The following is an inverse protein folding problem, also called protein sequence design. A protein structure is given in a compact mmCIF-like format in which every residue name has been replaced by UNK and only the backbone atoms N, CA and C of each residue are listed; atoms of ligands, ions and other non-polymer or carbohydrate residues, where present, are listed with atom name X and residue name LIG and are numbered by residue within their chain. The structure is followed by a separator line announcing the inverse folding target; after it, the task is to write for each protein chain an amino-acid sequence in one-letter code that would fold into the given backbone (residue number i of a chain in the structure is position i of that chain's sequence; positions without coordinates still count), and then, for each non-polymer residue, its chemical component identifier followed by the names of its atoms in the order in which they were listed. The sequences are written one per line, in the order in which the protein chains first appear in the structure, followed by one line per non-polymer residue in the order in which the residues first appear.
data_IF_284417551905
#
_entry.id   IF_284417551905
#
_cell.length_a   1.000
_cell.length_b   1.000
_cell.length_c   1.000
_cell.angle_alpha   90.00
_cell.angle_beta   90.00
_cell.angle_gamma   90.00
#
_symmetry.space_group_name_H-M   'P 1'
#
loop_
_entity.id
_entity.type
_entity.pdbx_description
1 polymer ?
#
# COMPACT_ATOMS: atom_id res chain seq x y z
N UNK A 1 -35.75 -36.30 57.26
CA UNK A 1 -34.98 -37.33 58.25
C UNK A 1 -34.17 -38.74 57.45
N UNK A 2 -32.96 -38.16 57.82
CA UNK A 2 -31.55 -38.63 57.17
C UNK A 2 -31.34 -40.32 57.34
N UNK A 3 -30.79 -40.87 56.14
CA UNK A 3 -29.66 -41.79 56.14
C UNK A 3 -29.74 -41.99 54.26
N UNK A 4 -28.68 -42.21 53.71
CA UNK A 4 -27.45 -42.88 54.50
C UNK A 4 -26.12 -42.71 53.42
N UNK A 5 -24.89 -42.29 53.46
CA UNK A 5 -23.63 -42.69 52.67
C UNK A 5 -23.57 -44.07 52.30
N UNK A 6 -22.72 -43.78 51.37
CA UNK A 6 -21.37 -44.53 51.12
C UNK A 6 -21.21 -45.98 50.09
N UNK A 7 -20.38 -45.98 48.89
CA UNK A 7 -19.31 -46.46 48.58
C UNK A 7 -18.96 -46.45 47.23
N UNK A 8 -17.88 -46.02 46.58
CA UNK A 8 -16.89 -46.19 46.40
C UNK A 8 -17.09 -47.29 44.98
N UNK A 9 -16.60 -47.50 43.34
CA UNK A 9 -15.55 -46.43 43.54
C UNK A 9 -15.11 -47.05 41.93
N UNK A 10 -14.33 -46.58 41.09
CA UNK A 10 -13.33 -47.19 40.31
C UNK A 10 -13.64 -46.97 38.46
N UNK A 11 -13.23 -45.87 38.44
CA UNK A 11 -12.69 -45.11 37.43
C UNK A 11 -12.28 -46.35 35.98
N UNK A 12 -13.45 -45.49 34.76
CA UNK A 12 -12.46 -45.81 33.59
C UNK A 12 -12.68 -44.61 33.05
N UNK A 13 -12.00 -43.88 33.13
CA UNK A 13 -11.47 -42.55 32.71
C UNK A 13 -11.00 -42.59 31.33
N UNK A 14 -12.39 -42.28 30.18
CA UNK A 14 -12.89 -41.67 28.86
C UNK A 14 -11.72 -40.80 28.89
N UNK A 15 -10.63 -40.45 28.30
CA UNK A 15 -10.25 -39.30 28.03
C UNK A 15 -10.22 -39.20 26.54
N UNK A 16 -11.28 -38.23 26.00
CA UNK A 16 -11.47 -37.49 24.57
C UNK A 16 -11.08 -36.45 25.25
N UNK A 17 -9.44 -36.57 24.52
CA UNK A 17 -8.70 -35.30 24.80
C UNK A 17 -9.18 -34.83 23.28
N UNK A 18 -9.78 -33.86 22.90
CA UNK A 18 -10.66 -33.06 21.92
C UNK A 18 -9.10 -32.07 21.73
N UNK A 19 -8.28 -32.54 20.84
CA UNK A 19 -7.18 -31.60 20.21
C UNK A 19 -8.20 -30.92 19.90
N UNK A 20 -8.75 -29.58 19.62
CA UNK A 20 -9.13 -28.74 18.70
C UNK A 20 -7.70 -27.98 18.52
N UNK A 21 -7.11 -28.62 17.23
CA UNK A 21 -5.58 -27.76 17.12
C UNK A 21 -6.75 -26.98 15.78
N UNK A 22 -6.81 -25.83 16.16
CA UNK A 22 -6.81 -24.73 15.30
C UNK A 22 -5.81 -24.60 14.31
N UNK A 23 -5.76 -25.29 13.21
CA UNK A 23 -4.33 -24.83 12.58
C UNK A 23 -4.27 -23.00 12.37
N UNK A 24 -3.56 -22.64 12.97
CA UNK A 24 -2.67 -21.64 12.82
C UNK A 24 -3.15 -21.30 11.24
N UNK A 25 -4.65 -20.20 10.75
CA UNK A 25 -4.64 -19.60 9.89
C UNK A 25 -3.45 -18.94 9.25
N UNK A 26 -2.99 -19.69 8.05
CA UNK A 26 -1.19 -18.82 7.53
C UNK A 26 -1.09 -17.57 7.91
N UNK A 27 -0.10 -17.71 8.86
CA UNK A 27 0.63 -16.35 8.75
C UNK A 27 0.35 -15.77 7.26
N UNK A 28 -0.17 -14.06 7.61
CA UNK A 28 -0.02 -13.72 6.00
C UNK A 28 1.57 -13.04 6.35
N UNK A 29 2.02 -14.19 6.12
CA UNK A 29 4.09 -13.58 5.73
C UNK A 29 3.94 -13.21 3.88
N UNK A 30 3.31 -11.88 3.97
CA UNK A 30 3.66 -10.93 3.48
C UNK A 30 5.05 -10.28 3.20
N UNK A 31 6.15 -10.84 3.04
CA UNK A 31 7.42 -10.32 2.57
C UNK A 31 7.39 -10.12 1.78
N UNK A 32 6.44 -9.24 1.53
CA UNK A 32 6.98 -8.09 -0.01
C UNK A 32 7.98 -6.96 0.42
N UNK A 33 9.11 -7.48 0.04
CA UNK A 33 10.11 -6.40 -0.12
C UNK A 33 9.09 -5.29 -1.13
N UNK A 34 8.23 -4.57 -0.54
CA UNK A 34 8.06 -3.16 -1.62
C UNK A 34 9.05 -2.32 -1.24
N UNK A 35 9.96 -2.46 -2.30
CA UNK A 35 11.44 -1.55 -2.59
C UNK A 35 10.77 -0.16 -3.11
N UNK A 36 10.43 0.35 -2.48
CA UNK A 36 10.18 1.79 -2.83
C UNK A 36 9.22 2.68 -3.90
N UNK A 37 8.28 1.49 -4.00
CA UNK A 37 7.03 1.86 -4.88
C UNK A 37 5.83 2.96 -3.84
N UNK A 38 6.42 3.55 -2.99
CA UNK A 38 5.17 4.07 -1.60
C UNK A 38 5.53 5.65 -2.06
N UNK A 39 4.42 6.46 -1.29
CA UNK A 39 4.94 7.69 -0.85
C UNK A 39 5.58 8.18 -0.05
N UNK A 40 6.92 9.23 -0.42
CA UNK A 40 7.74 9.50 -0.12
C UNK A 40 7.73 10.90 0.62
N UNK A 41 7.56 10.75 2.28
CA UNK A 41 7.49 12.16 3.12
C UNK A 41 9.07 12.44 3.26
N UNK A 42 9.05 14.37 2.76
CA UNK A 42 10.41 14.54 3.58
C UNK A 42 10.25 14.34 5.02
N UNK A 43 11.62 13.54 5.89
CA UNK A 43 11.99 12.80 6.61
C UNK A 43 11.23 13.84 8.03
N UNK A 44 10.04 13.01 8.82
CA UNK A 44 9.34 13.80 9.82
C UNK A 44 9.61 12.29 11.05
N UNK A 45 10.03 13.08 12.36
CA UNK A 45 9.97 12.22 13.43
C UNK A 45 8.31 11.77 14.27
N UNK A 46 7.99 12.98 13.28
CA UNK A 46 6.11 12.79 14.00
C UNK A 46 4.76 12.57 13.11
N UNK A 47 5.53 12.54 12.10
CA UNK A 47 4.48 11.79 10.58
C UNK A 47 4.38 10.33 10.71
N UNK A 48 3.82 9.46 11.17
CA UNK A 48 4.03 7.66 10.72
C UNK A 48 2.66 7.42 10.11
N UNK A 49 3.39 6.74 9.14
CA UNK A 49 1.87 6.06 8.17
C UNK A 49 1.93 4.67 9.29
N UNK A 50 0.36 4.97 9.45
CA UNK A 50 0.32 3.98 10.43
C UNK A 50 -0.59 3.13 9.45
N UNK A 51 -0.88 3.13 8.13
CA UNK A 51 -1.71 1.81 7.40
C UNK A 51 -1.47 2.45 5.62
N UNK A 52 -1.42 1.57 5.04
CA UNK A 52 -1.05 1.31 3.57
C UNK A 52 -2.12 0.16 3.01
N UNK A 53 -3.13 0.80 1.97
CA UNK A 53 -3.89 -0.39 1.24
C UNK A 53 -3.51 -0.34 -0.36
N UNK A 54 -3.15 -1.31 -0.69
CA UNK A 54 -2.68 -1.19 -2.02
C UNK A 54 -3.72 -2.21 -2.97
N UNK A 55 -4.70 -1.60 -3.65
CA UNK A 55 -5.40 -2.23 -5.02
C UNK A 55 -4.77 -1.88 -6.42
N UNK A 56 -4.12 -3.11 -6.78
CA UNK A 56 -3.62 -3.56 -8.42
C UNK A 56 -4.47 -4.41 -9.11
N UNK A 57 -4.99 -3.30 -10.29
CA UNK A 57 -5.61 -4.33 -11.60
C UNK A 57 -5.09 -3.85 -12.59
N UNK A 58 -5.88 -4.68 -13.59
CA UNK A 58 -5.38 -4.40 -14.98
C UNK A 58 -5.70 -2.51 -15.37
N UNK A 59 -6.90 -2.16 -14.65
CA UNK A 59 -7.21 -0.78 -15.16
C UNK A 59 -6.73 0.07 -14.13
N UNK A 60 -6.62 -0.25 -12.88
CA UNK A 60 -6.06 1.04 -11.87
C UNK A 60 -5.50 0.22 -10.76
N UNK A 61 -4.83 1.25 -10.37
CA UNK A 61 -3.98 1.10 -9.12
C UNK A 61 -4.52 2.44 -8.05
N UNK A 62 -4.68 1.69 -6.82
CA UNK A 62 -5.02 2.91 -6.08
C UNK A 62 -4.12 2.46 -4.79
N UNK A 63 -3.84 3.72 -4.36
CA UNK A 63 -3.19 3.31 -2.97
C UNK A 63 -3.59 4.18 -2.12
N UNK A 64 -4.23 3.50 -0.75
CA UNK A 64 -4.39 4.81 0.66
C UNK A 64 -3.58 4.63 1.92
N UNK A 65 -3.46 5.71 1.49
CA UNK A 65 -2.91 5.93 3.04
C UNK A 65 -3.06 6.31 4.72
N UNK A 66 -2.95 6.01 6.02
CA UNK A 66 -3.24 6.98 6.80
C UNK A 66 -1.89 6.81 7.03
N UNK A 67 -1.84 8.71 7.65
CA UNK A 67 -0.67 9.09 8.53
C UNK A 67 -1.26 9.45 9.72
N UNK A 68 -0.49 9.68 10.59
CA UNK A 68 -0.84 10.25 12.27
C UNK A 68 0.30 11.20 12.67
N UNK A 69 0.00 12.25 12.57
CA UNK A 69 0.78 13.17 13.10
C UNK A 69 0.79 13.08 14.57
N UNK A 70 1.76 12.51 15.50
CA UNK A 70 2.07 12.34 16.87
C UNK A 70 2.53 13.59 17.66
N UNK A 71 3.04 14.98 17.07
CA UNK A 71 3.07 16.13 17.80
C UNK A 71 1.80 16.87 18.17
N UNK A 72 2.19 18.02 19.08
CA UNK A 72 0.99 18.95 19.30
C UNK A 72 0.97 19.61 18.56
N UNK A 73 1.59 19.89 17.51
CA UNK A 73 1.08 21.57 16.51
C UNK A 73 0.93 20.15 15.14
N UNK A 74 0.51 21.47 14.12
CA UNK A 74 0.29 21.08 12.85
C UNK A 74 1.37 21.39 11.98
N UNK A 75 1.38 19.89 11.10
CA UNK A 75 3.46 19.80 10.61
C UNK A 75 3.00 20.04 9.16
N UNK A 76 3.42 21.34 8.32
CA UNK A 76 3.33 21.23 7.06
C UNK A 76 4.66 20.95 6.41
N UNK A 77 4.52 19.79 5.46
CA UNK A 77 5.84 19.40 4.79
C UNK A 77 5.53 19.01 3.48
N UNK A 78 6.64 19.40 2.79
CA UNK A 78 6.58 18.25 1.39
C UNK A 78 5.88 16.81 1.12
N UNK A 79 5.06 16.45 0.19
CA UNK A 79 4.74 15.33 -0.01
C UNK A 79 5.08 14.51 -1.84
N UNK A 80 6.09 13.81 -1.85
CA UNK A 80 6.43 13.19 -3.42
C UNK A 80 6.15 11.81 -3.73
N UNK A 81 5.52 11.40 -4.88
CA UNK A 81 5.14 10.38 -5.42
C UNK A 81 5.99 10.10 -6.37
N UNK A 82 6.41 9.04 -5.93
CA UNK A 82 7.51 8.66 -7.46
C UNK A 82 6.95 7.72 -8.16
N UNK A 83 6.50 7.76 -9.53
CA UNK A 83 5.90 7.09 -10.59
C UNK A 83 6.69 6.45 -11.03
N UNK A 84 6.41 4.78 -11.69
CA UNK A 84 7.26 4.23 -12.08
C UNK A 84 7.71 4.71 -13.76
N UNK A 85 9.46 4.66 -13.69
CA UNK A 85 9.87 5.58 -14.70
C UNK A 85 9.46 4.79 -16.24
N UNK A 86 9.54 5.16 -16.98
CA UNK A 86 9.11 4.61 -18.83
C UNK A 86 9.83 4.72 -19.52
N UNK A 87 10.09 3.84 -20.48
CA UNK A 87 11.17 3.71 -21.95
C UNK A 87 10.76 5.07 -23.07
N UNK A 88 11.21 6.33 -22.97
CA UNK A 88 11.36 6.94 -24.52
C UNK A 88 11.28 6.18 -25.41
N UNK A 89 9.85 6.15 -26.26
CA UNK A 89 9.72 5.46 -27.45
C UNK A 89 10.02 6.39 -28.72
N UNK A 90 11.20 6.51 -29.57
CA UNK A 90 11.15 7.11 -30.31
C UNK A 90 10.24 7.01 -31.62
N UNK A 91 9.75 6.01 -31.91
CA UNK A 91 8.65 5.60 -33.31
C UNK A 91 7.51 5.75 -32.16
N UNK A 92 7.05 4.84 -31.54
CA UNK A 92 5.87 5.19 -30.62
C UNK A 92 5.36 6.30 -30.33
N UNK A 93 4.26 6.79 -30.78
CA UNK A 93 3.72 7.70 -30.18
C UNK A 93 2.86 7.15 -28.27
N UNK A 94 3.83 6.56 -27.73
CA UNK A 94 3.25 6.99 -26.45
C UNK A 94 2.80 7.90 -26.21
N UNK A 95 1.34 7.47 -26.33
CA UNK A 95 0.51 8.94 -26.15
C UNK A 95 0.51 9.44 -24.67
N UNK A 96 2.25 9.46 -23.90
CA UNK A 96 2.62 10.93 -23.25
C UNK A 96 2.25 12.09 -24.00
N UNK A 97 1.22 12.27 -24.66
CA UNK A 97 0.83 13.33 -26.04
C UNK A 97 1.24 14.50 -24.92
N UNK A 98 1.90 15.41 -25.53
CA UNK A 98 2.52 16.56 -24.51
C UNK A 98 0.98 17.88 -25.05
N UNK A 99 -0.12 16.85 -24.76
CA UNK A 99 -1.47 17.63 -24.56
C UNK A 99 -1.31 17.01 -22.98
N UNK A 100 -1.18 18.08 -22.00
CA UNK A 100 -1.29 18.37 -20.65
C UNK A 100 -2.86 17.95 -20.23
N UNK A 101 -3.07 17.02 -19.47
CA UNK A 101 -3.10 17.49 -17.94
C UNK A 101 -2.80 16.83 -16.83
N UNK A 102 -2.82 15.27 -17.03
CA UNK A 102 -2.62 14.38 -15.77
C UNK A 102 -2.71 13.02 -16.47
N UNK A 103 -1.26 12.67 -17.13
CA UNK A 103 -0.19 11.55 -17.11
C UNK A 103 -1.04 10.57 -16.35
N UNK A 104 -1.15 9.07 -17.24
CA UNK A 104 -1.79 7.95 -16.08
C UNK A 104 -3.12 7.80 -15.95
N UNK A 105 -3.48 9.16 -16.07
CA UNK A 105 -4.87 9.68 -15.22
C UNK A 105 -4.78 9.74 -13.76
N UNK A 106 -3.80 10.25 -13.34
CA UNK A 106 -3.28 10.55 -11.93
C UNK A 106 -4.70 11.14 -10.79
N UNK A 107 -5.02 10.80 -9.74
CA UNK A 107 -5.72 11.45 -8.87
C UNK A 107 -5.35 11.67 -7.82
N UNK A 108 -5.46 12.97 -7.07
CA UNK A 108 -5.08 12.78 -5.65
C UNK A 108 -6.49 13.01 -4.69
N UNK A 109 -6.49 12.55 -3.74
CA UNK A 109 -7.66 12.44 -2.43
C UNK A 109 -7.00 13.24 -1.18
N UNK A 110 -7.45 13.82 -0.49
CA UNK A 110 -6.52 13.95 1.24
C UNK A 110 -8.24 14.11 1.46
N UNK A 111 -8.21 13.51 2.84
CA UNK A 111 -9.76 13.18 3.53
C UNK A 111 -10.73 12.82 2.53
N UNK A 112 -10.53 12.27 1.71
CA UNK A 112 -11.59 11.91 0.52
C UNK A 112 -11.94 13.01 -0.58
N UNK A 113 -11.39 14.32 -0.21
CA UNK A 113 -11.25 15.46 -1.39
C UNK A 113 -10.30 15.31 -2.24
N UNK A 114 -10.57 15.72 -3.62
CA UNK A 114 -9.92 15.97 -4.73
C UNK A 114 -9.02 17.16 -4.46
N UNK A 115 -7.29 16.83 -4.67
CA UNK A 115 -6.52 17.63 -4.17
C UNK A 115 -5.74 18.12 -5.87
N UNK A 116 -5.34 18.81 -5.94
CA UNK A 116 -3.68 19.25 -6.78
C UNK A 116 -2.36 19.00 -6.42
N UNK A 117 -2.22 18.81 -7.60
CA UNK A 117 -0.38 18.26 -7.18
C UNK A 117 0.44 19.06 -8.38
N UNK A 118 1.96 18.81 -7.91
CA UNK A 118 2.58 19.37 -9.01
C UNK A 118 2.97 18.35 -9.64
N UNK A 119 3.77 18.37 -10.99
CA UNK A 119 4.90 17.22 -11.71
C UNK A 119 6.08 17.23 -11.77
N UNK A 120 6.67 16.77 -11.47
CA UNK A 120 8.75 16.62 -12.20
C UNK A 120 8.58 15.71 -12.43
N UNK A 121 9.12 16.47 -13.82
CA UNK A 121 9.64 14.90 -14.69
C UNK A 121 11.13 15.21 -14.94
N UNK A 122 12.24 14.38 -15.08
CA UNK A 122 13.17 14.17 -15.44
C UNK A 122 13.90 12.97 -16.62
N UNK A 123 14.37 13.31 -17.28
CA UNK A 123 14.78 12.50 -18.48
C UNK A 123 16.41 12.33 -18.69
N UNK A 124 17.01 10.99 -18.56
CA UNK A 124 17.87 10.53 -19.12
C UNK A 124 18.06 9.35 -19.74
N UNK A 125 18.93 9.09 -20.59
CA UNK A 125 19.38 7.99 -20.99
C UNK A 125 17.90 7.03 -21.63
N UNK A 126 17.01 8.23 -22.21
CA UNK A 126 16.02 7.33 -22.87
C UNK A 126 15.16 7.05 -21.78
N UNK A 127 14.93 7.55 -20.53
CA UNK A 127 14.14 7.19 -20.04
C UNK A 127 13.86 8.15 -18.99
N UNK A 128 12.35 8.17 -18.96
CA UNK A 128 11.81 9.43 -18.35
C UNK A 128 11.46 9.06 -16.70
N UNK A 129 11.66 9.70 -15.71
CA UNK A 129 10.87 9.38 -14.45
C UNK A 129 9.89 10.83 -13.75
N UNK A 130 9.28 10.45 -13.65
CA UNK A 130 8.12 11.72 -13.28
C UNK A 130 7.33 11.61 -11.82
N UNK A 131 7.39 12.08 -11.09
CA UNK A 131 7.15 13.01 -9.70
C UNK A 131 6.35 13.88 -9.19
N UNK A 132 5.33 13.08 -8.83
CA UNK A 132 3.94 13.99 -8.45
C UNK A 132 4.46 14.38 -6.72
N UNK A 133 4.42 15.84 -6.68
CA UNK A 133 4.19 16.13 -5.35
C UNK A 133 3.15 17.02 -5.01
N UNK A 134 2.99 17.26 -3.57
CA UNK A 134 2.42 18.53 -3.31
C UNK A 134 2.99 19.08 -1.75
N UNK A 135 2.23 20.06 -1.31
CA UNK A 135 2.66 20.71 -0.19
C UNK A 135 1.06 20.14 1.11
N UNK A 136 1.42 19.22 1.90
CA UNK A 136 0.52 18.53 2.70
C UNK A 136 0.67 19.40 4.84
N UNK A 137 -0.33 19.61 4.87
CA UNK A 137 -0.70 19.71 6.43
C UNK A 137 -1.01 18.24 7.14
N UNK A 138 -0.26 18.00 7.76
CA UNK A 138 -0.78 16.90 8.94
C UNK A 138 -1.60 17.71 10.26
N UNK A 139 -2.64 17.56 10.76
CA UNK A 139 -3.33 17.85 11.67
C UNK A 139 -2.77 17.58 13.02
N UNK A 140 -2.38 18.24 14.30
CA UNK A 140 -1.78 17.70 15.36
C UNK A 140 -2.71 16.57 16.22
N UNK A 141 -1.88 15.56 16.83
CA UNK A 141 -2.59 14.51 17.05
C UNK A 141 -4.17 13.74 16.32
N UNK A 142 -4.09 14.14 14.73
CA UNK A 142 -5.16 13.55 14.29
C UNK A 142 -4.46 12.83 12.88
N UNK A 143 -5.46 11.94 12.42
CA UNK A 143 -4.85 10.92 11.16
C UNK A 143 -5.33 11.61 10.11
N UNK A 144 -4.64 11.72 9.10
CA UNK A 144 -5.44 11.78 7.76
C UNK A 144 -5.51 11.09 6.87
N UNK A 145 -6.33 11.01 5.92
CA UNK A 145 -6.14 9.49 4.58
C UNK A 145 -5.55 10.69 3.65
N UNK A 146 -5.06 9.83 3.17
CA UNK A 146 -4.15 10.02 1.69
C UNK A 146 -4.70 8.89 0.58
N UNK A 147 -4.53 9.34 -0.78
CA UNK A 147 -5.25 8.50 -1.16
C UNK A 147 -5.18 9.20 -3.10
N UNK A 148 -4.48 8.27 -3.46
CA UNK A 148 -4.15 8.13 -4.98
C UNK A 148 -4.42 7.13 -6.16
N UNK A 149 -4.98 7.34 -7.16
CA UNK A 149 -5.44 6.54 -8.31
C UNK A 149 -4.69 6.73 -9.69
N UNK A 150 -4.20 5.77 -10.41
CA UNK A 150 -3.62 5.98 -11.51
C UNK A 150 -3.75 4.70 -12.48
N UNK A 151 -3.99 4.94 -13.93
CA UNK A 151 -3.86 3.67 -14.40
C UNK A 151 -3.05 3.17 -14.88
N UNK A 152 -2.42 1.82 -14.86
CA UNK A 152 -1.11 1.43 -15.14
C UNK A 152 -1.03 1.57 -16.77
N UNK A 153 0.13 1.76 -17.13
CA UNK A 153 0.68 2.34 -18.66
C UNK A 153 0.70 0.51 -18.90
N UNK A 154 -0.18 0.01 -19.74
CA UNK A 154 -0.54 -0.84 -20.60
C UNK A 154 0.18 -0.93 -21.74
N UNK A 155 1.30 -1.52 -22.02
CA UNK A 155 2.06 -1.48 -23.22
C UNK A 155 3.59 -1.35 -23.17
N UNK A 156 3.95 -1.72 -21.76
CA UNK A 156 5.31 -2.19 -21.98
C UNK A 156 5.75 -3.79 -21.13
N UNK A 157 6.17 -4.56 -21.83
CA UNK A 157 6.31 -5.99 -21.37
C UNK A 157 7.19 -5.99 -20.03
N UNK A 158 6.93 -4.53 -19.64
CA UNK A 158 8.36 -4.74 -18.14
C UNK A 158 6.99 -4.87 -16.73
N UNK A 159 5.80 -4.33 -17.22
CA UNK A 159 5.16 -4.61 -15.87
C UNK A 159 4.56 -6.07 -14.99
N UNK A 160 4.68 -7.22 -16.25
CA UNK A 160 4.60 -8.65 -16.18
C UNK A 160 5.48 -9.22 -16.46
N UNK A 161 6.97 -8.93 -16.72
CA UNK A 161 8.05 -9.69 -16.85
C UNK A 161 8.53 -10.34 -15.67
N UNK A 162 8.25 -9.45 -14.53
CA UNK A 162 9.05 -10.02 -13.49
C UNK A 162 7.74 -10.93 -12.25
N UNK A 163 6.61 -11.15 -13.05
CA UNK A 163 5.53 -11.88 -12.48
C UNK A 163 5.60 -13.27 -13.12
N UNK A 164 6.69 -13.66 -13.47
CA UNK A 164 6.71 -15.16 -14.45
C UNK A 164 8.27 -15.93 -14.21
N UNK A 165 9.00 -15.65 -12.98
CA UNK A 165 9.50 -16.77 -12.84
C UNK A 165 8.88 -17.68 -11.39
N UNK A 166 7.85 -17.90 -11.45
CA UNK A 166 7.80 -19.36 -10.43
C UNK A 166 7.41 -20.35 -11.58
N UNK A 167 7.92 -21.11 -11.80
CA UNK A 167 8.41 -22.40 -11.62
C UNK A 167 9.20 -23.12 -13.08
N UNK A 168 10.26 -23.32 -12.55
CA UNK A 168 11.23 -25.04 -13.24
C UNK A 168 11.73 -25.30 -12.42
N UNK A 169 11.72 -26.62 -11.60
CA UNK A 169 12.79 -26.62 -10.83
C UNK A 169 13.13 -26.40 -9.76
#
# INVERSE_FOLDING_TARGET
MTLKDLKCGFVFALNVLIILNSPSLFANDSTAVLDTGGIVLQKSEHIVMEQEELLISQDIIRVKYVFYNSSDEAITTRVAFPLPSFQEAPDQDLSLSYEAHKPLSFKLKIAGEDRSFDTEIKRHDGIIDMTHHWVQTFPAKERLAVEHEYKPALGSEIFLSTHDEAKQH
#
